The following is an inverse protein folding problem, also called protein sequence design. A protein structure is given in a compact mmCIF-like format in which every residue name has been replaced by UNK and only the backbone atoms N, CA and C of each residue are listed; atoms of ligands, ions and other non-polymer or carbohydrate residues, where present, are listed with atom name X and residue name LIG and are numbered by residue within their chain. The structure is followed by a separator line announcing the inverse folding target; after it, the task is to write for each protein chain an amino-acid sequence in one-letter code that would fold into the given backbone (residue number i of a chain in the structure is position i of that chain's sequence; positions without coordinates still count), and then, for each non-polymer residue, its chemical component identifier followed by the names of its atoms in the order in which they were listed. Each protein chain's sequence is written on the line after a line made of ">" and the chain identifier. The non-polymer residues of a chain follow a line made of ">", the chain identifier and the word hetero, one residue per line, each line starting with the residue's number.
data_IF_622507639719
#
_entry.id   IF_622507639719
#
_cell.length_a   1.000
_cell.length_b   1.000
_cell.length_c   1.000
_cell.angle_alpha   90.00
_cell.angle_beta   90.00
_cell.angle_gamma   90.00
#
_symmetry.space_group_name_H-M   'P 1'
#
loop_
_entity.id
_entity.type
_entity.pdbx_description
1 polymer ?
#
# COMPACT_ATOMS: atom_id res chain seq x y z
N UNK A 1 -36.37 -52.05 20.06
CA UNK A 1 -36.18 -51.91 19.14
C UNK A 1 -35.07 -53.16 18.23
N UNK A 2 -35.75 -53.72 17.11
CA UNK A 2 -35.39 -55.10 16.73
C UNK A 2 -34.08 -54.71 15.99
N UNK A 3 -32.69 -55.52 16.15
CA UNK A 3 -31.80 -55.79 15.71
C UNK A 3 -31.59 -56.05 14.26
N UNK A 4 -32.56 -56.34 13.99
CA UNK A 4 -32.92 -56.38 12.35
C UNK A 4 -33.36 -55.63 11.68
N UNK A 5 -34.26 -54.23 12.53
CA UNK A 5 -34.47 -52.68 11.79
C UNK A 5 -33.09 -52.38 11.76
N UNK A 6 -32.16 -52.12 12.67
CA UNK A 6 -30.72 -51.19 13.01
C UNK A 6 -29.85 -51.63 11.60
N UNK A 7 -29.68 -53.30 11.33
CA UNK A 7 -28.58 -53.67 10.23
C UNK A 7 -29.31 -52.84 8.71
N UNK A 8 -30.74 -53.22 8.70
CA UNK A 8 -31.23 -52.36 7.72
C UNK A 8 -31.07 -51.27 7.16
N UNK A 9 -31.09 -50.49 8.37
CA UNK A 9 -31.04 -48.82 8.27
C UNK A 9 -29.59 -48.65 7.88
N UNK A 10 -28.67 -49.68 8.58
CA UNK A 10 -27.18 -49.38 8.89
C UNK A 10 -26.57 -49.71 7.36
N UNK A 11 -26.91 -50.56 6.66
CA UNK A 11 -26.74 -51.22 5.35
C UNK A 11 -27.63 -49.93 3.94
N UNK A 12 -28.79 -49.93 3.88
CA UNK A 12 -28.90 -48.16 3.52
C UNK A 12 -28.27 -47.26 3.51
N UNK A 13 -27.60 -46.86 4.71
CA UNK A 13 -26.62 -45.56 4.87
C UNK A 13 -24.86 -46.00 4.15
N UNK A 14 -24.74 -47.62 4.11
CA UNK A 14 -23.41 -47.86 3.65
C UNK A 14 -23.53 -47.41 1.92
N UNK A 15 -25.00 -48.22 2.10
CA UNK A 15 -24.89 -48.19 -0.01
C UNK A 15 -25.06 -46.59 -0.46
N UNK A 16 -26.25 -45.81 0.44
CA UNK A 16 -26.19 -44.83 -0.03
C UNK A 16 -24.72 -43.83 0.10
N UNK A 17 -23.53 -44.14 0.93
CA UNK A 17 -22.43 -43.15 0.61
C UNK A 17 -21.51 -44.03 -0.15
N UNK A 18 -21.31 -44.91 -0.23
CA UNK A 18 -20.43 -45.94 -1.25
C UNK A 18 -20.80 -45.63 -2.70
N UNK A 19 -22.06 -45.22 -3.04
CA UNK A 19 -21.94 -44.96 -4.79
C UNK A 19 -21.49 -43.64 -5.03
N UNK A 20 -22.18 -42.61 -4.37
CA UNK A 20 -21.28 -41.23 -4.90
C UNK A 20 -19.83 -41.15 -4.29
N UNK A 21 -19.30 -42.05 -3.68
CA UNK A 21 -18.00 -42.00 -3.49
C UNK A 21 -17.16 -42.44 -4.54
N UNK A 22 -17.65 -43.77 -5.12
CA UNK A 22 -17.13 -43.92 -5.82
C UNK A 22 -17.43 -43.97 -7.05
N UNK A 23 -18.58 -42.84 -7.51
CA UNK A 23 -18.71 -42.13 -9.14
C UNK A 23 -17.67 -41.14 -8.74
N UNK A 24 -17.56 -39.63 -7.65
CA UNK A 24 -16.57 -38.92 -7.07
C UNK A 24 -14.99 -39.86 -7.92
N UNK A 25 -14.68 -41.10 -7.29
CA UNK A 25 -13.59 -41.53 -7.52
C UNK A 25 -13.08 -41.83 -8.86
N UNK A 26 -14.29 -42.35 -9.43
CA UNK A 26 -14.06 -42.61 -11.14
C UNK A 26 -13.97 -41.32 -11.47
N UNK A 27 -14.87 -40.35 -11.51
CA UNK A 27 -14.62 -39.07 -12.17
C UNK A 27 -13.41 -38.61 -12.08
N UNK A 28 -12.53 -38.76 -10.63
CA UNK A 28 -11.71 -37.88 -10.63
C UNK A 28 -10.67 -38.60 -11.18
N UNK A 29 -10.38 -39.94 -11.39
CA UNK A 29 -9.29 -41.00 -12.10
C UNK A 29 -9.63 -40.49 -13.35
N UNK A 30 -11.33 -40.09 -14.01
CA UNK A 30 -10.79 -39.93 -15.24
C UNK A 30 -10.62 -38.30 -16.09
N UNK A 31 -10.90 -37.71 -15.02
CA UNK A 31 -10.27 -36.09 -15.19
C UNK A 31 -8.70 -36.01 -15.98
N UNK A 32 -8.28 -37.00 -15.64
CA UNK A 32 -6.83 -37.27 -16.32
C UNK A 32 -6.53 -37.24 -17.77
N UNK A 33 -7.68 -37.81 -18.73
CA UNK A 33 -7.78 -37.79 -19.50
C UNK A 33 -7.72 -36.73 -20.66
N UNK A 34 -7.57 -35.53 -20.18
CA UNK A 34 -7.05 -34.05 -20.75
C UNK A 34 -6.54 -33.56 -20.78
N UNK A 35 -4.83 -34.31 -20.41
CA UNK A 35 -3.34 -33.84 -20.57
C UNK A 35 -2.63 -34.14 -21.30
N UNK A 36 -3.43 -34.86 -22.17
CA UNK A 36 -2.17 -35.68 -23.24
C UNK A 36 -3.01 -35.89 -24.70
N UNK A 37 -3.65 -34.30 -24.95
CA UNK A 37 -3.54 -34.41 -26.38
C UNK A 37 -2.51 -33.56 -27.06
N UNK A 38 -1.47 -34.25 -26.39
CA UNK A 38 -0.51 -33.78 -28.05
C UNK A 38 -0.64 -33.59 -29.02
N UNK A 39 -1.10 -32.12 -29.35
CA UNK A 39 -1.68 -31.75 -30.87
C UNK A 39 -0.21 -31.75 -31.43
N UNK A 40 -0.05 -33.27 -32.41
CA UNK A 40 1.21 -33.32 -33.30
C UNK A 40 0.42 -32.85 -34.65
N UNK A 41 0.55 -31.24 -35.07
CA UNK A 41 0.06 -30.74 -36.05
C UNK A 41 0.09 -29.68 -36.70
N UNK A 42 1.42 -29.18 -36.85
CA UNK A 42 1.56 -28.23 -37.90
C UNK A 42 0.71 -27.39 -38.17
N UNK A 43 1.18 -26.03 -38.13
CA UNK A 43 1.47 -24.91 -38.95
C UNK A 43 0.13 -23.81 -38.37
N UNK A 44 0.90 -22.85 -37.91
CA UNK A 44 0.35 -21.47 -38.03
C UNK A 44 -0.38 -20.61 -36.37
N UNK A 45 0.35 -21.24 -35.60
CA UNK A 45 0.20 -20.81 -33.98
C UNK A 45 1.21 -19.39 -34.54
N UNK A 46 0.73 -18.44 -34.61
CA UNK A 46 0.83 -16.78 -34.26
C UNK A 46 1.29 -16.71 -32.55
N UNK A 47 1.30 -17.60 -31.65
CA UNK A 47 1.86 -17.71 -30.21
C UNK A 47 3.67 -17.72 -30.64
N UNK A 48 4.05 -16.21 -31.05
CA UNK A 48 5.63 -16.03 -30.66
C UNK A 48 5.92 -16.03 -29.79
N UNK A 49 5.79 -16.98 -29.15
CA UNK A 49 7.01 -16.82 -27.52
C UNK A 49 7.70 -16.03 -27.77
N UNK A 50 7.77 -15.16 -28.12
CA UNK A 50 9.38 -14.28 -27.43
C UNK A 50 9.87 -14.70 -26.59
N UNK A 51 10.90 -15.77 -26.33
CA UNK A 51 11.80 -16.02 -25.54
C UNK A 51 12.41 -14.90 -24.90
N UNK A 52 12.34 -14.41 -24.07
CA UNK A 52 13.49 -13.53 -23.69
C UNK A 52 14.27 -14.40 -22.77
N UNK A 53 15.51 -15.22 -23.42
CA UNK A 53 16.37 -15.21 -23.05
C UNK A 53 17.31 -14.33 -23.92
N UNK A 54 17.37 -13.79 -22.81
CA UNK A 54 18.14 -12.20 -22.60
C UNK A 54 17.92 -11.02 -22.06
N UNK A 55 16.67 -11.02 -21.49
CA UNK A 55 16.44 -10.02 -20.73
C UNK A 55 16.55 -10.50 -19.37
N UNK A 56 17.28 -11.70 -18.53
CA UNK A 56 17.30 -12.03 -17.19
C UNK A 56 17.80 -10.51 -15.94
N UNK A 57 18.49 -9.34 -16.78
CA UNK A 57 18.53 -8.62 -15.83
C UNK A 57 17.83 -7.33 -16.00
N UNK A 58 16.93 -6.70 -17.09
CA UNK A 58 16.47 -5.42 -17.47
C UNK A 58 15.18 -5.13 -16.47
N UNK A 59 14.45 -6.25 -15.57
CA UNK A 59 13.69 -5.86 -15.06
C UNK A 59 13.68 -6.29 -13.16
N UNK A 60 14.84 -6.58 -13.30
CA UNK A 60 15.27 -6.62 -11.77
C UNK A 60 15.52 -5.13 -10.93
N UNK A 61 14.07 -5.01 -10.42
CA UNK A 61 14.02 -3.81 -9.63
C UNK A 61 14.86 -3.80 -8.22
N UNK A 62 15.43 -5.11 -8.09
CA UNK A 62 16.08 -4.76 -6.53
C UNK A 62 16.85 -3.95 -6.23
N UNK A 63 17.90 -3.34 -6.67
CA UNK A 63 19.14 -2.51 -6.69
C UNK A 63 18.44 -0.88 -6.82
N UNK A 64 17.79 -0.75 -7.35
CA UNK A 64 17.01 0.26 -7.60
C UNK A 64 15.96 0.56 -6.46
N UNK A 65 15.13 -0.71 -5.95
CA UNK A 65 14.43 -0.41 -4.66
C UNK A 65 15.22 -0.28 -3.18
N UNK A 66 16.79 -0.78 -2.74
CA UNK A 66 17.22 -0.83 -2.10
C UNK A 66 18.29 0.54 -2.22
N UNK A 67 18.39 0.94 -3.51
CA UNK A 67 19.17 2.07 -2.84
C UNK A 67 18.31 3.64 -2.87
N UNK A 68 16.66 3.29 -3.10
CA UNK A 68 15.41 4.33 -2.94
C UNK A 68 14.93 3.99 -1.27
N UNK A 69 15.06 2.94 -0.96
CA UNK A 69 14.01 3.05 0.47
C UNK A 69 14.69 3.59 1.75
N UNK A 70 15.89 3.84 1.65
CA UNK A 70 16.32 4.24 3.22
C UNK A 70 16.29 5.47 2.41
N UNK A 71 15.21 6.58 1.17
CA UNK A 71 15.60 7.52 1.31
C UNK A 71 14.27 8.47 1.61
N UNK A 72 13.64 6.82 1.35
CA UNK A 72 11.68 7.14 1.75
C UNK A 72 11.61 6.98 3.11
N UNK A 73 10.85 7.89 3.51
CA UNK A 73 10.33 8.28 4.82
C UNK A 73 9.05 8.09 5.35
N UNK A 74 8.30 7.69 6.47
CA UNK A 74 7.27 7.59 6.98
C UNK A 74 6.75 9.19 7.74
N UNK A 75 5.58 10.46 7.02
CA UNK A 75 5.18 11.44 7.84
C UNK A 75 4.29 11.11 8.52
N UNK A 76 4.43 11.34 9.70
CA UNK A 76 3.01 11.89 10.99
C UNK A 76 2.95 13.34 11.00
N UNK A 77 1.16 13.29 11.32
CA UNK A 77 1.10 14.99 11.54
C UNK A 77 0.31 14.81 12.17
N UNK A 78 0.32 15.71 13.92
CA UNK A 78 -1.20 15.92 14.79
C UNK A 78 -1.34 17.54 14.07
N UNK A 79 -3.00 16.98 14.19
CA UNK A 79 -3.91 17.98 13.93
C UNK A 79 -5.11 18.33 15.18
N UNK A 80 -4.90 20.06 15.31
CA UNK A 80 -5.42 20.42 16.90
C UNK A 80 -6.77 21.01 16.68
N UNK A 81 -7.82 20.88 15.97
CA UNK A 81 -9.02 21.22 15.80
C UNK A 81 -9.51 21.79 17.10
N UNK A 82 -9.76 23.28 17.30
CA UNK A 82 -10.21 23.65 18.47
C UNK A 82 -11.89 24.12 17.91
N UNK A 83 -12.55 23.59 18.55
CA UNK A 83 -14.49 23.76 18.14
C UNK A 83 -15.07 24.72 19.36
N UNK A 84 -15.52 25.60 18.90
CA UNK A 84 -16.33 26.35 19.97
C UNK A 84 -17.99 25.79 20.13
N UNK A 85 -18.03 25.05 20.66
CA UNK A 85 -19.41 24.60 20.82
C UNK A 85 -20.36 25.27 22.00
N UNK A 86 -21.35 26.19 21.23
CA UNK A 86 -22.64 26.67 21.80
C UNK A 86 -23.37 26.18 22.66
N UNK A 87 -23.22 26.05 24.33
CA UNK A 87 -24.58 25.15 24.94
C UNK A 87 -26.02 26.69 24.76
N UNK A 88 -27.04 25.94 24.50
CA UNK A 88 -27.85 26.89 24.14
C UNK A 88 -28.52 27.31 25.27
N UNK A 89 -28.74 26.15 26.16
CA UNK A 89 -28.73 26.09 27.55
C UNK A 89 -28.67 27.17 28.26
N UNK A 90 -27.50 26.82 28.43
CA UNK A 90 -26.59 28.20 28.88
C UNK A 90 -26.70 29.40 28.36
N UNK A 91 -26.48 29.78 27.50
CA UNK A 91 -27.19 31.08 26.77
C UNK A 91 -28.10 31.37 27.03
N UNK A 92 -29.02 30.84 27.19
CA UNK A 92 -30.50 30.90 27.44
C UNK A 92 -30.87 31.65 29.23
N UNK A 93 -30.03 30.76 30.31
CA UNK A 93 -29.79 31.36 31.82
C UNK A 93 -28.95 32.24 32.21
N UNK A 94 -27.78 32.36 31.26
CA UNK A 94 -26.14 33.38 31.83
C UNK A 94 -26.42 34.46 30.38
N UNK A 95 -27.06 35.12 29.45
CA UNK A 95 -27.09 35.75 28.64
C UNK A 95 -26.34 35.29 27.23
N UNK A 96 -26.48 36.51 26.73
CA UNK A 96 -25.70 35.98 24.91
C UNK A 96 -24.04 36.00 25.17
N UNK A 97 -23.71 34.49 25.20
CA UNK A 97 -21.90 34.48 25.08
C UNK A 97 -21.91 33.74 26.46
N UNK A 98 -22.84 33.61 27.09
CA UNK A 98 -21.97 32.54 28.35
C UNK A 98 -22.34 31.25 27.98
N UNK A 99 -21.26 30.74 27.95
CA UNK A 99 -21.59 28.65 27.68
C UNK A 99 -20.60 28.79 26.94
N UNK A 100 -20.03 28.82 25.91
CA UNK A 100 -19.17 28.38 25.09
C UNK A 100 -18.21 27.44 25.77
N UNK A 101 -17.91 26.41 25.17
CA UNK A 101 -16.81 25.19 25.76
C UNK A 101 -16.01 25.17 24.77
N UNK A 102 -14.55 25.27 24.85
CA UNK A 102 -13.77 24.91 23.80
C UNK A 102 -13.49 23.50 23.66
N UNK A 103 -13.95 22.68 22.72
CA UNK A 103 -13.30 21.30 22.59
C UNK A 103 -12.52 20.90 21.59
N UNK A 104 -11.28 20.26 22.04
CA UNK A 104 -9.88 20.32 21.29
C UNK A 104 -10.15 19.12 20.89
N UNK A 105 -10.37 18.65 19.42
CA UNK A 105 -10.27 17.20 18.80
C UNK A 105 -8.88 17.31 17.99
N UNK A 106 -8.40 16.15 18.43
CA UNK A 106 -7.00 15.43 17.85
C UNK A 106 -7.14 14.68 16.67
N UNK A 107 -6.97 15.06 15.42
CA UNK A 107 -7.07 14.37 14.18
C UNK A 107 -5.11 13.81 13.68
N UNK A 108 -4.87 12.70 13.65
CA UNK A 108 -3.61 12.53 12.92
C UNK A 108 -3.62 12.15 11.53
N UNK A 109 -2.66 12.96 10.70
CA UNK A 109 -2.73 12.88 9.02
C UNK A 109 -1.62 11.86 9.22
N UNK A 110 -0.77 11.24 7.84
CA UNK A 110 -0.14 9.87 7.43
C UNK A 110 -0.06 10.05 5.97
N UNK A 111 1.91 10.22 5.71
CA UNK A 111 1.61 10.04 4.45
C UNK A 111 3.28 9.99 4.13
N UNK A 112 4.20 9.83 3.08
CA UNK A 112 5.46 9.58 2.62
C UNK A 112 6.04 10.88 2.53
N UNK A 113 7.65 11.06 2.68
CA UNK A 113 8.14 12.16 2.14
C UNK A 113 9.55 11.46 1.70
N UNK A 114 10.54 12.05 1.01
CA UNK A 114 11.44 11.81 0.36
C UNK A 114 12.33 12.43 0.58
N UNK A 115 14.11 11.97 1.40
CA UNK A 115 14.76 13.00 1.87
C UNK A 115 15.55 13.35 0.39
N UNK A 116 15.55 14.64 0.77
CA UNK A 116 16.34 15.53 -0.70
C UNK A 116 18.34 16.03 -0.35
N UNK A 117 18.60 15.65 1.07
CA UNK A 117 19.83 16.01 1.24
C UNK A 117 19.93 15.50 2.66
N UNK A 118 21.84 15.30 2.84
CA UNK A 118 22.38 14.81 4.04
C UNK A 118 22.17 15.24 5.47
N UNK A 119 21.58 16.75 5.31
CA UNK A 119 21.78 17.62 6.35
C UNK A 119 19.90 17.32 6.69
N UNK A 120 19.09 16.55 6.24
CA UNK A 120 17.57 16.42 6.90
C UNK A 120 16.76 17.15 6.00
N UNK A 121 16.62 17.68 4.83
CA UNK A 121 15.74 18.22 4.00
C UNK A 121 14.89 17.10 3.74
N UNK A 122 13.68 17.73 3.43
CA UNK A 122 12.75 16.10 2.95
C UNK A 122 11.57 17.12 2.20
N UNK A 123 11.02 16.53 1.57
CA UNK A 123 10.40 16.36 0.15
C UNK A 123 9.06 16.00 0.70
N UNK A 124 7.93 16.33 0.98
CA UNK A 124 6.48 16.25 0.97
C UNK A 124 5.12 16.73 0.54
N UNK A 125 4.39 16.19 0.60
CA UNK A 125 3.21 16.32 0.15
C UNK A 125 2.84 18.11 1.14
N UNK A 126 1.95 19.03 0.71
CA UNK A 126 1.59 20.20 1.35
C UNK A 126 0.22 19.29 2.31
N UNK A 127 -0.67 18.77 1.25
CA UNK A 127 -2.10 18.21 2.19
C UNK A 127 -1.41 17.18 3.21
N UNK A 128 -0.08 16.71 3.10
CA UNK A 128 -0.08 15.79 4.84
C UNK A 128 0.25 16.44 5.28
N UNK A 129 1.03 18.09 5.69
CA UNK A 129 1.42 18.47 6.30
C UNK A 129 0.83 19.92 6.82
N UNK A 130 -0.67 20.15 6.10
CA UNK A 130 -1.33 20.96 6.31
C UNK A 130 -1.97 21.46 7.60
N UNK A 131 -1.60 22.22 8.23
CA UNK A 131 -2.93 22.55 9.39
C UNK A 131 -2.00 21.75 10.72
N UNK A 132 -1.34 21.10 10.82
CA UNK A 132 -0.08 20.29 11.23
C UNK A 132 0.45 20.90 12.34
N UNK A 133 -0.36 21.04 14.26
CA UNK A 133 0.49 21.10 14.90
C UNK A 133 1.55 20.94 15.45
N UNK A 134 1.86 19.64 15.03
CA UNK A 134 2.94 18.27 15.23
C UNK A 134 3.48 17.97 14.38
N UNK A 135 4.60 17.06 13.55
CA UNK A 135 5.00 16.90 12.58
C UNK A 135 6.07 16.09 13.06
N UNK A 136 6.10 14.43 13.03
CA UNK A 136 7.17 13.58 13.37
C UNK A 136 7.28 12.88 12.00
N UNK A 137 8.65 12.61 11.69
CA UNK A 137 9.07 11.79 10.19
C UNK A 137 10.00 10.64 11.09
N UNK A 138 9.57 9.00 10.10
CA UNK A 138 10.34 7.89 11.07
C UNK A 138 10.76 7.66 9.73
N UNK A 139 12.20 7.29 9.88
CA UNK A 139 13.05 6.96 9.01
C UNK A 139 13.24 5.35 8.82
N UNK A 140 12.97 4.53 7.44
CA UNK A 140 13.16 2.85 7.48
C UNK A 140 14.06 2.41 8.41
N UNK A 141 14.55 2.66 9.20
CA UNK A 141 15.36 2.08 10.50
C UNK A 141 14.38 2.59 12.08
N UNK A 142 13.09 2.93 11.60
CA UNK A 142 12.21 3.35 12.70
C UNK A 142 12.58 4.14 14.16
N UNK A 143 13.85 5.28 13.39
CA UNK A 143 14.39 6.39 14.42
C UNK A 143 13.51 7.71 13.98
N UNK A 144 12.64 8.21 14.87
CA UNK A 144 11.93 9.25 15.17
C UNK A 144 12.76 10.59 15.53
N UNK A 145 12.34 11.59 14.70
CA UNK A 145 12.31 12.98 14.78
C UNK A 145 11.13 14.12 14.25
N UNK A 146 11.76 14.70 15.21
CA UNK A 146 10.21 16.02 15.11
C UNK A 146 10.85 16.95 13.40
N UNK A 147 9.63 16.87 13.05
CA UNK A 147 10.30 17.74 11.83
C UNK A 147 9.50 19.36 11.99
N UNK A 148 10.39 20.57 11.08
CA UNK A 148 9.87 21.91 11.01
C UNK A 148 9.48 21.84 9.51
N UNK A 149 8.28 22.23 9.31
CA UNK A 149 7.88 23.16 7.73
C UNK A 149 9.10 24.28 7.42
N UNK A 150 9.90 24.43 6.85
CA UNK A 150 10.82 25.03 5.90
C UNK A 150 9.96 26.03 5.31
N UNK A 151 8.97 25.73 3.99
CA UNK A 151 8.04 26.09 3.04
C UNK A 151 6.82 25.20 2.76
N UNK A 152 5.71 25.67 2.25
CA UNK A 152 4.86 24.64 1.48
C UNK A 152 4.63 25.44 0.43
N UNK A 153 3.78 25.06 -0.78
CA UNK A 153 3.05 25.57 -2.03
C UNK A 153 1.62 24.71 -2.46
N UNK A 154 0.60 25.19 -1.59
CA UNK A 154 -0.54 24.42 -2.02
C UNK A 154 -0.48 24.06 -3.34
N UNK A 155 -0.56 25.07 -4.45
CA UNK A 155 -0.83 25.70 -5.91
C UNK A 155 -0.05 23.52 -6.48
N UNK A 156 1.41 23.73 -6.28
CA UNK A 156 1.74 22.48 -6.07
C UNK A 156 1.38 21.33 -5.96
N UNK A 157 1.04 20.92 -4.70
CA UNK A 157 0.81 20.47 -3.24
C UNK A 157 2.19 19.70 -2.75
N UNK A 158 3.16 20.89 -3.03
CA UNK A 158 4.68 19.87 -1.96
C UNK A 158 4.81 21.10 -1.17
N UNK A 159 5.63 20.36 0.21
CA UNK A 159 5.93 20.84 1.44
C UNK A 159 7.64 20.60 1.57
N UNK A 160 8.24 21.19 2.01
CA UNK A 160 10.00 21.28 2.42
C UNK A 160 9.78 21.15 4.01
N UNK A 161 10.53 19.85 4.57
CA UNK A 161 10.90 19.64 5.93
C UNK A 161 12.03 19.86 5.96
N UNK A 162 12.18 20.01 7.78
CA UNK A 162 13.74 19.68 8.02
C UNK A 162 13.70 19.03 9.58
N UNK A 163 14.58 18.24 9.90
CA UNK A 163 14.86 17.32 10.26
C UNK A 163 16.01 17.57 11.39
N UNK A 164 16.70 17.51 12.08
CA UNK A 164 17.82 17.86 13.11
C UNK A 164 18.88 16.74 12.97
N UNK A 165 19.83 16.68 12.43
CA UNK A 165 21.00 15.85 12.26
C UNK A 165 22.08 15.70 11.46
N UNK A 166 22.65 14.70 10.93
CA UNK A 166 23.18 14.94 9.45
C UNK A 166 23.74 13.02 8.91
N UNK A 167 24.28 12.99 7.90
CA UNK A 167 24.62 11.82 7.75
C UNK A 167 23.27 11.26 6.97
N UNK A 168 22.10 11.64 6.49
CA UNK A 168 21.04 10.99 6.32
C UNK A 168 21.18 10.67 4.54
N UNK A 169 20.56 9.29 4.15
CA UNK A 169 21.07 8.94 2.82
C UNK A 169 19.92 9.98 2.01
N UNK A 170 20.61 11.03 1.22
CA UNK A 170 19.91 11.70 0.20
C UNK A 170 19.73 11.07 -0.85
N UNK A 171 18.12 11.21 -2.02
CA UNK A 171 17.88 10.65 -2.78
C UNK A 171 18.59 11.22 -3.84
N UNK A 172 19.28 10.64 -5.31
CA UNK A 172 19.89 10.83 -6.12
C UNK A 172 18.53 11.99 -7.23
N UNK A 173 18.60 13.20 -7.23
CA UNK A 173 17.57 13.92 -8.32
C UNK A 173 17.97 13.67 -9.47
N UNK A 174 17.42 13.06 -10.80
CA UNK A 174 16.89 12.59 -11.94
C UNK A 174 16.35 14.24 -12.57
N UNK A 175 16.36 14.25 -14.03
CA UNK A 175 15.70 15.23 -14.88
C UNK A 175 14.38 14.14 -15.55
N UNK A 176 13.23 14.48 -15.28
CA UNK A 176 11.93 13.98 -15.60
C UNK A 176 11.36 14.09 -17.10
N UNK A 177 12.10 15.67 -17.51
CA UNK A 177 12.26 15.64 -19.38
C UNK A 177 12.64 14.68 -20.02
N UNK A 178 13.58 13.90 -19.13
CA UNK A 178 14.46 12.49 -19.89
C UNK A 178 14.27 11.56 -20.06
N UNK A 179 12.41 11.45 -19.10
CA UNK A 179 11.69 9.99 -19.21
C UNK A 179 11.33 10.24 -20.78
N UNK A 180 10.87 8.34 -21.00
CA UNK A 180 10.15 8.10 -22.70
C UNK A 180 8.95 7.47 -21.65
N UNK A 181 7.98 7.27 -23.29
CA UNK A 181 6.91 6.63 -23.06
C UNK A 181 7.13 5.53 -23.19
N UNK A 182 6.57 4.55 -21.97
CA UNK A 182 6.78 3.26 -22.04
C UNK A 182 8.24 2.75 -21.26
N UNK A 183 8.86 4.06 -20.89
CA UNK A 183 10.12 3.06 -19.57
C UNK A 183 9.13 2.92 -18.42
N UNK A 184 10.41 1.91 -17.87
CA UNK A 184 9.62 1.57 -16.18
C UNK A 184 10.41 2.31 -15.25
N UNK A 185 9.64 2.88 -14.39
CA UNK A 185 9.10 3.63 -13.23
C UNK A 185 9.16 2.71 -12.24
N UNK A 186 9.45 3.29 -10.82
CA UNK A 186 9.17 2.83 -9.53
C UNK A 186 8.72 3.85 -8.77
N UNK A 187 7.33 3.59 -7.86
CA UNK A 187 6.99 4.45 -7.26
C UNK A 187 7.21 3.63 -5.98
N UNK A 188 8.05 4.73 -4.96
CA UNK A 188 8.09 3.98 -3.68
C UNK A 188 7.16 5.05 -2.07
N UNK A 189 6.82 4.32 -1.40
CA UNK A 189 6.38 5.32 -0.40
C UNK A 189 6.26 3.97 0.61
N UNK A 190 5.83 4.67 2.24
CA UNK A 190 5.85 4.65 3.19
C UNK A 190 4.81 4.73 3.93
N UNK A 191 3.61 5.05 3.54
CA UNK A 191 1.72 5.42 4.16
C UNK A 191 1.82 4.92 5.43
N UNK A 192 2.35 3.70 5.86
CA UNK A 192 1.47 3.04 7.08
C UNK A 192 2.72 3.07 8.01
N UNK A 193 4.08 2.76 7.92
CA UNK A 193 5.05 2.95 8.82
C UNK A 193 5.13 1.41 9.21
N UNK A 194 4.66 0.83 8.13
CA UNK A 194 4.75 -1.16 8.21
C UNK A 194 6.10 -1.42 7.41
N UNK A 195 6.18 -1.03 6.32
CA UNK A 195 7.54 -1.09 5.46
C UNK A 195 7.49 -0.56 4.09
N UNK A 196 8.08 0.13 3.68
CA UNK A 196 8.55 0.85 2.69
C UNK A 196 7.53 -0.05 1.29
N UNK A 197 6.64 0.45 0.63
CA UNK A 197 6.21 0.05 -0.40
C UNK A 197 6.34 0.23 -1.58
N UNK A 198 7.27 -0.57 -2.70
CA UNK A 198 7.68 -0.55 -4.01
C UNK A 198 6.41 -1.07 -4.74
N UNK A 199 6.40 -0.45 -5.73
CA UNK A 199 5.20 -0.48 -6.69
C UNK A 199 5.93 -0.11 -8.33
N UNK A 200 5.82 -1.46 -9.73
CA UNK A 200 6.43 -0.85 -10.87
C UNK A 200 5.49 -0.50 -11.78
N UNK A 201 6.08 0.21 -12.50
CA UNK A 201 4.83 0.54 -13.83
C UNK A 201 5.66 1.13 -14.94
N UNK A 202 5.25 1.91 -15.98
CA UNK A 202 5.28 2.33 -17.14
C UNK A 202 5.36 3.68 -17.09
N UNK A 203 5.84 4.48 -17.73
CA UNK A 203 5.47 6.25 -18.14
C UNK A 203 4.75 6.08 -19.46
N UNK A 204 2.89 6.27 -19.10
CA UNK A 204 1.64 6.12 -20.35
C UNK A 204 1.72 7.25 -20.60
N UNK A 205 2.01 8.62 -20.41
CA UNK A 205 2.07 9.86 -20.49
C UNK A 205 3.08 10.82 -19.96
N UNK A 206 2.96 11.75 -20.98
CA UNK A 206 4.07 12.88 -20.61
C UNK A 206 3.51 13.95 -21.10
#
# INVERSE_FOLDING_TARGET
>A
MNYLSFFKIFGVGLLGGAIPFATYVYFQSSSGFLSDRVIDGNKNSYTRSVGLNGVSDANDFTQASESTINSVVHVTTKVVQTTFQRDPFQEFFNGPGAGGREFKQYGSGAGSGVIISSEGYIITNNHVVDNASEIEVILNDNSKYTAKIIGSDPATDLAVLKIEGKGFKAIPIGNSDDLKIGQWVLAVGNPFNLTSTVTAGIVSAK
#
